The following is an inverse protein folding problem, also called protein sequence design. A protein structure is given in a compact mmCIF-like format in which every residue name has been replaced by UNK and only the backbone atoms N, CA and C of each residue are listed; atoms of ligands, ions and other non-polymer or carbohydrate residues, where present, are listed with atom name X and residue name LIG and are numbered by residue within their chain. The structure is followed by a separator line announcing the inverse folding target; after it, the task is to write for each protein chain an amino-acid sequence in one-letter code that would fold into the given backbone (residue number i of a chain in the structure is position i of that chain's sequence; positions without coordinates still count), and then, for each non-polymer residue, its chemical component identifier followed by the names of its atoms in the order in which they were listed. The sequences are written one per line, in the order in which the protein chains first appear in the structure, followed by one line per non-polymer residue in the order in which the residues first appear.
data_IF_228526615349
#
_entry.id   IF_228526615349
#
_cell.length_a   1.000
_cell.length_b   1.000
_cell.length_c   1.000
_cell.angle_alpha   90.00
_cell.angle_beta   90.00
_cell.angle_gamma   90.00
#
_symmetry.space_group_name_H-M   'P 1'
#
loop_
_entity.id
_entity.type
_entity.pdbx_description
1 polymer ?
#
# COMPACT_ATOMS: atom_id res chain seq x y z
N UNK A 1 6.88 13.69 -22.93
CA UNK A 1 6.63 12.65 -22.13
C UNK A 1 5.18 12.15 -21.93
N UNK A 2 4.59 11.31 -22.44
CA UNK A 2 3.28 11.08 -22.68
C UNK A 2 2.67 10.05 -21.36
N UNK A 3 1.95 10.72 -20.17
CA UNK A 3 1.72 10.09 -19.26
C UNK A 3 0.53 8.81 -19.53
N UNK A 4 1.09 7.68 -19.03
CA UNK A 4 0.85 6.37 -19.30
C UNK A 4 -0.94 6.40 -19.21
N UNK A 5 -1.74 6.00 -20.21
CA UNK A 5 -3.36 6.43 -20.16
C UNK A 5 -3.82 5.62 -19.19
N UNK A 6 -3.39 4.73 -18.27
CA UNK A 6 -3.65 4.07 -16.88
C UNK A 6 -3.82 5.42 -15.79
N UNK A 7 -3.41 6.50 -15.77
CA UNK A 7 -3.15 7.55 -14.97
C UNK A 7 -4.76 8.26 -14.92
N UNK A 8 -6.02 7.58 -14.91
CA UNK A 8 -6.97 7.98 -14.76
C UNK A 8 -7.75 8.48 -13.61
N UNK A 9 -7.97 9.67 -13.26
CA UNK A 9 -8.73 10.38 -12.31
C UNK A 9 -10.42 9.58 -12.66
N UNK A 10 -10.42 8.85 -11.64
CA UNK A 10 -11.69 7.81 -11.78
C UNK A 10 -12.77 8.44 -10.48
N UNK A 11 -12.16 8.32 -9.13
CA UNK A 11 -12.30 8.36 -7.74
C UNK A 11 -13.51 9.33 -7.68
N UNK A 12 -14.80 8.76 -7.81
CA UNK A 12 -15.87 9.63 -6.94
C UNK A 12 -14.99 9.72 -5.76
N UNK A 13 -15.47 11.05 -5.03
CA UNK A 13 -14.93 11.53 -3.24
C UNK A 13 -15.31 10.55 -2.50
N UNK A 14 -15.82 9.55 -2.53
CA UNK A 14 -16.49 8.65 -1.60
C UNK A 14 -15.53 7.09 -1.98
N UNK A 15 -15.26 7.22 -2.86
CA UNK A 15 -14.28 5.93 -2.77
C UNK A 15 -12.80 6.50 -2.24
N UNK A 16 -12.21 7.92 -3.08
CA UNK A 16 -11.40 8.27 -2.03
C UNK A 16 -11.67 8.38 -0.42
N UNK A 17 -12.12 8.55 -0.03
CA UNK A 17 -13.04 8.95 1.60
C UNK A 17 -12.85 7.58 1.95
N UNK A 18 -13.47 6.10 1.36
CA UNK A 18 -13.19 5.04 2.31
C UNK A 18 -11.73 4.29 1.99
N UNK A 19 -10.95 4.98 0.74
CA UNK A 19 -9.48 4.71 0.59
C UNK A 19 -8.64 5.20 2.31
N UNK A 20 -9.16 6.36 2.58
CA UNK A 20 -8.91 7.42 3.56
C UNK A 20 -9.16 6.53 5.02
N UNK A 21 -10.87 6.16 4.73
CA UNK A 21 -11.15 5.79 6.30
C UNK A 21 -10.12 4.09 7.04
N UNK A 22 -10.05 3.30 5.50
CA UNK A 22 -9.75 2.12 5.79
C UNK A 22 -7.82 2.22 6.02
N UNK A 23 -6.99 3.32 5.97
CA UNK A 23 -6.16 3.75 6.38
C UNK A 23 -6.17 4.07 7.55
N UNK A 24 -6.59 4.89 8.12
CA UNK A 24 -7.21 5.88 9.45
C UNK A 24 -7.49 4.75 10.39
N UNK A 25 -8.35 3.61 9.66
CA UNK A 25 -9.18 2.80 10.78
C UNK A 25 -7.82 1.48 11.35
N UNK A 26 -7.03 1.01 10.13
CA UNK A 26 -5.73 0.23 10.43
C UNK A 26 -4.75 1.19 11.51
N UNK A 27 -4.37 2.26 10.92
CA UNK A 27 -3.32 2.73 11.56
C UNK A 27 -3.76 3.26 13.35
N UNK A 28 -5.13 3.12 13.55
CA UNK A 28 -5.57 3.14 14.69
C UNK A 28 -4.81 1.90 15.87
N UNK A 29 -5.29 0.59 14.56
CA UNK A 29 -5.25 -0.59 15.63
C UNK A 29 -3.86 -0.79 15.19
N UNK A 30 -3.01 -0.41 14.71
CA UNK A 30 -1.59 -0.68 14.28
C UNK A 30 -0.59 -0.41 15.14
N UNK A 31 -1.15 -0.06 16.39
CA UNK A 31 0.16 0.62 17.06
C UNK A 31 1.49 1.52 16.37
N UNK A 32 0.75 2.12 15.43
CA UNK A 32 1.83 3.29 14.69
C UNK A 32 2.77 4.10 15.72
N UNK A 33 2.28 4.56 16.45
CA UNK A 33 3.20 5.59 17.72
C UNK A 33 4.60 4.58 18.21
N UNK A 34 4.01 3.17 18.69
CA UNK A 34 5.15 2.34 19.00
C UNK A 34 6.02 2.09 18.48
N UNK A 35 5.73 1.77 16.66
CA UNK A 35 6.62 1.57 15.85
C UNK A 35 7.64 2.83 16.00
N UNK A 36 6.73 4.04 15.87
CA UNK A 36 7.81 5.34 15.84
C UNK A 36 8.87 5.33 16.72
N UNK A 37 8.54 5.13 17.92
CA UNK A 37 8.97 5.47 19.32
C UNK A 37 10.20 4.13 19.28
N UNK A 38 10.13 2.83 18.82
CA UNK A 38 10.98 1.86 18.17
C UNK A 38 12.11 2.50 17.36
N UNK A 39 11.59 3.11 16.61
CA UNK A 39 12.94 3.67 15.98
C UNK A 39 13.85 4.88 16.20
N UNK A 40 13.24 5.51 17.97
CA UNK A 40 14.42 6.01 18.50
C UNK A 40 15.83 5.35 19.04
N UNK A 41 15.39 4.19 18.98
CA UNK A 41 16.33 3.12 19.48
C UNK A 41 16.85 2.10 18.26
N UNK A 42 16.23 1.69 17.52
CA UNK A 42 16.42 0.80 15.77
C UNK A 42 16.07 1.61 14.98
N UNK A 43 16.85 2.42 14.09
CA UNK A 43 16.25 3.03 12.85
C UNK A 43 15.67 2.03 12.32
N UNK A 44 15.31 1.36 12.37
CA UNK A 44 14.77 0.06 11.34
C UNK A 44 13.66 -0.42 11.74
N UNK A 45 12.94 -0.25 12.97
CA UNK A 45 11.65 -0.62 14.06
C UNK A 45 10.50 -0.11 13.23
N UNK A 46 10.64 0.75 12.12
CA UNK A 46 9.33 0.46 11.14
C UNK A 46 8.33 -0.49 10.47
N UNK A 47 9.40 -1.33 10.25
CA UNK A 47 9.31 -2.68 9.32
C UNK A 47 8.09 -3.67 9.77
N UNK A 48 7.68 -3.27 10.85
CA UNK A 48 6.25 -4.30 11.36
C UNK A 48 4.94 -3.35 11.11
N UNK A 49 4.72 -2.54 10.95
CA UNK A 49 3.67 -1.23 10.60
C UNK A 49 4.04 -1.26 9.16
N UNK A 50 4.69 -1.51 8.45
CA UNK A 50 4.83 -0.88 6.96
C UNK A 50 4.63 -2.42 6.43
N UNK A 51 4.86 -3.86 7.01
CA UNK A 51 4.22 -5.01 6.40
C UNK A 51 2.69 -4.85 7.12
N UNK A 52 2.06 -4.49 8.21
CA UNK A 52 0.69 -4.45 8.11
C UNK A 52 -0.03 -3.51 6.97
N UNK A 53 0.61 -2.34 6.70
CA UNK A 53 0.25 -1.27 5.63
C UNK A 53 0.22 -2.10 4.56
N UNK A 54 1.26 -2.70 3.99
CA UNK A 54 1.06 -3.81 2.83
C UNK A 54 0.50 -4.73 2.58
N UNK A 55 -0.18 -5.53 3.56
CA UNK A 55 -1.04 -6.54 4.21
C UNK A 55 -2.67 -5.55 3.68
N UNK A 56 -2.85 -4.47 4.16
CA UNK A 56 -3.97 -3.40 3.93
C UNK A 56 -4.19 -3.19 2.47
N UNK A 57 -2.99 -3.02 1.17
CA UNK A 57 -3.20 -3.27 -0.03
C UNK A 57 -2.75 -1.67 -0.19
N UNK A 58 -2.03 -0.96 0.35
CA UNK A 58 -1.58 0.41 -0.62
C UNK A 58 -0.61 0.31 -1.50
N UNK A 59 0.03 -0.40 -1.59
CA UNK A 59 0.95 -0.53 -2.55
C UNK A 59 0.60 -1.42 -3.74
N UNK A 60 -0.50 -2.12 -3.78
CA UNK A 60 -1.26 -2.36 -5.01
C UNK A 60 -2.89 -1.79 -5.60
N UNK A 61 -3.15 -0.88 -4.62
CA UNK A 61 -3.83 -0.29 -4.72
C UNK A 61 -4.41 0.38 -6.44
N UNK A 62 -3.33 1.36 -7.02
CA UNK A 62 -3.37 1.45 -8.47
C UNK A 62 -2.38 0.52 -9.46
N UNK A 63 -1.79 -0.70 -8.65
CA UNK A 63 -1.59 -1.37 -9.41
C UNK A 63 -2.45 -2.44 -10.26
N UNK A 64 -2.60 -2.80 -11.82
CA UNK A 64 -3.98 -3.21 -12.30
C UNK A 64 -3.67 -4.68 -12.21
N UNK A 65 -5.06 -4.89 -12.31
CA UNK A 65 -5.03 -6.64 -11.76
C UNK A 65 -4.75 -7.83 -12.64
N UNK A 66 -4.23 -7.48 -13.64
CA UNK A 66 -3.67 -8.01 -14.53
C UNK A 66 -2.13 -8.66 -13.68
N UNK A 67 -1.71 -7.58 -12.80
CA UNK A 67 -0.40 -7.37 -12.30
C UNK A 67 -0.61 -7.80 -10.43
N UNK A 68 -2.20 -8.44 -10.45
CA UNK A 68 -2.61 -8.62 -8.89
C UNK A 68 -2.64 -7.97 -8.15
N UNK A 69 -2.92 -6.36 -8.58
CA UNK A 69 -3.13 -5.68 -7.86
C UNK A 69 -4.62 -5.17 -7.80
N UNK A 70 -5.37 -4.25 -7.25
CA UNK A 70 -6.86 -3.91 -7.35
C UNK A 70 -7.36 -3.02 -8.60
N UNK A 71 -6.30 -2.91 -9.26
CA UNK A 71 -6.95 -1.67 -10.51
C UNK A 71 -7.63 -0.20 -10.12
N UNK A 72 -7.41 -0.31 -9.04
CA UNK A 72 -7.78 1.43 -8.54
C UNK A 72 -7.12 2.03 -8.97
N UNK A 73 -7.99 3.84 -8.65
CA UNK A 73 -7.22 5.19 -9.37
C UNK A 73 -5.96 5.02 -8.86
N UNK A 74 -5.36 6.39 -9.82
CA UNK A 74 -4.07 6.88 -8.87
C UNK A 74 -4.06 7.98 -7.73
N UNK A 75 -5.77 8.29 -8.02
CA UNK A 75 -5.96 9.20 -6.75
C UNK A 75 -6.33 8.82 -5.35
N UNK A 76 -7.13 7.00 -5.71
CA UNK A 76 -7.18 6.52 -4.66
C UNK A 76 -6.11 5.88 -3.67
N UNK A 77 -4.80 6.18 -4.30
CA UNK A 77 -3.37 6.01 -3.76
C UNK A 77 -2.96 7.06 -3.21
N UNK A 78 -3.18 7.95 -4.19
CA UNK A 78 -2.94 9.18 -3.29
C UNK A 78 -3.53 9.73 -1.80
N UNK A 79 -4.74 9.12 -2.18
CA UNK A 79 -5.83 9.36 -1.05
C UNK A 79 -5.42 8.32 0.40
N UNK A 80 -4.89 7.15 -0.23
CA UNK A 80 -4.21 6.15 1.21
C UNK A 80 -3.34 6.56 1.37
N UNK A 81 -2.05 7.30 0.79
CA UNK A 81 -0.55 7.75 1.30
C UNK A 81 -0.85 9.44 2.07
N UNK A 82 -1.85 9.63 1.49
CA UNK A 82 -2.06 10.66 2.46
C UNK A 82 -2.70 10.77 3.82
N UNK A 83 -3.46 9.81 3.83
CA UNK A 83 -3.85 9.21 5.08
C UNK A 83 -2.78 8.82 5.94
N UNK A 84 -2.10 7.73 5.87
CA UNK A 84 -1.26 7.30 6.23
C UNK A 84 0.30 8.21 6.74
N UNK A 85 0.35 9.45 5.59
CA UNK A 85 1.25 10.48 6.49
C UNK A 85 -0.05 11.30 7.33
N UNK A 86 -1.03 11.60 7.04
CA UNK A 86 -1.98 11.97 8.52
C UNK A 86 -1.66 11.06 9.79
N UNK A 87 -1.44 10.05 9.80
CA UNK A 87 -1.36 8.92 10.65
C UNK A 87 0.10 8.93 10.83
N UNK A 88 1.31 9.73 10.69
CA UNK A 88 3.04 9.78 10.85
C UNK A 88 2.97 8.22 11.42
N UNK A 89 2.50 7.04 9.79
CA UNK A 89 3.01 6.02 9.26
C UNK A 89 4.52 5.93 9.64
N UNK A 90 5.86 5.39 9.78
CA UNK A 90 6.81 5.54 9.47
C UNK A 90 6.86 4.25 8.40
N UNK A 91 8.22 4.58 7.87
CA UNK A 91 8.48 4.29 6.26
C UNK A 91 8.68 4.96 5.01
N UNK A 92 9.03 4.39 3.89
CA UNK A 92 9.18 4.51 2.88
C UNK A 92 8.06 4.58 2.05
N UNK A 93 6.25 4.39 3.01
CA UNK A 93 5.39 4.41 1.83
C UNK A 93 5.12 5.34 0.55
N UNK A 94 5.20 6.34 0.41
CA UNK A 94 4.85 7.19 -0.58
C UNK A 94 5.68 6.77 -1.86
N UNK A 95 7.03 6.17 -1.36
CA UNK A 95 8.12 6.03 -2.81
C UNK A 95 7.54 4.62 -3.01
N UNK A 96 7.51 3.48 -1.91
CA UNK A 96 7.42 2.38 -2.61
C UNK A 96 5.62 2.16 -3.01
N UNK A 97 4.67 2.77 -2.94
CA UNK A 97 3.84 2.69 -3.80
C UNK A 97 3.67 3.42 -5.05
N UNK A 98 4.37 4.78 -5.05
CA UNK A 98 4.99 4.96 -6.57
C UNK A 98 5.81 4.21 -7.16
N UNK A 99 6.52 3.56 -6.81
CA UNK A 99 7.50 2.21 -7.44
C UNK A 99 6.69 0.80 -7.80
N UNK A 100 5.80 0.48 -7.19
CA UNK A 100 4.75 -0.39 -7.29
C UNK A 100 4.10 -0.15 -8.75
N UNK A 101 3.66 1.03 -8.47
CA UNK A 101 3.13 1.56 -9.92
C UNK A 101 3.63 1.28 -11.04
N UNK A 102 5.23 2.04 -11.04
CA UNK A 102 5.91 2.18 -12.31
C UNK A 102 6.73 0.97 -12.86
N UNK A 103 6.86 -0.15 -11.74
CA UNK A 103 7.07 -1.51 -12.18
C UNK A 103 6.18 -2.38 -12.71
N UNK A 104 4.60 -2.30 -12.42
CA UNK A 104 3.82 -2.78 -12.93
C UNK A 104 3.53 -2.52 -14.49
N UNK A 105 3.50 -1.11 -14.44
CA UNK A 105 3.46 -0.73 -15.85
C UNK A 105 4.69 -1.14 -16.83
N UNK A 106 6.20 -1.48 -16.79
CA UNK A 106 7.03 -1.61 -16.96
C UNK A 106 7.16 -3.16 -17.53
N UNK A 107 6.26 -3.83 -16.79
CA UNK A 107 6.05 -5.56 -16.71
C UNK A 107 7.53 -6.16 -15.44
N UNK A 108 7.07 -5.79 -14.70
CA UNK A 108 8.47 -6.03 -13.55
C UNK A 108 7.25 -5.93 -12.37
N UNK A 109 6.45 -6.62 -12.38
CA UNK A 109 4.84 -6.90 -11.15
C UNK A 109 5.63 -7.98 -10.49
N UNK A 110 6.66 -8.96 -10.51
CA UNK A 110 7.27 -10.07 -9.46
C UNK A 110 8.02 -9.22 -8.71
N UNK A 111 8.10 -7.89 -9.02
CA UNK A 111 8.85 -7.03 -7.66
C UNK A 111 8.52 -6.24 -6.76
N UNK A 112 6.99 -6.40 -7.28
CA UNK A 112 6.20 -5.77 -6.40
C UNK A 112 5.84 -6.40 -4.94
N UNK A 113 5.77 -7.52 -5.09
CA UNK A 113 5.62 -8.41 -3.29
C UNK A 113 6.89 -8.16 -2.53
N UNK A 114 7.91 -8.48 -3.49
CA UNK A 114 9.00 -7.81 -2.26
C UNK A 114 9.27 -6.44 -1.55
N UNK A 115 8.85 -5.56 -2.78
CA UNK A 115 8.80 -3.95 -1.78
C UNK A 115 7.65 -4.00 -0.65
N UNK A 116 6.83 -4.96 -0.78
CA UNK A 116 6.20 -5.03 0.72
C UNK A 116 6.55 -5.53 1.58
N UNK A 117 7.74 -6.30 1.16
CA UNK A 117 8.29 -7.26 2.54
C UNK A 117 9.42 -6.58 2.99
N UNK A 118 9.80 -5.40 1.85
CA UNK A 118 11.32 -5.12 2.56
C UNK A 118 11.71 -4.30 3.89
N UNK A 119 10.51 -3.81 4.26
CA UNK A 119 10.12 -3.44 5.56
C UNK A 119 10.98 -3.39 6.90
N UNK A 120 11.70 -4.83 6.56
CA UNK A 120 12.31 -5.70 7.80
C UNK A 120 13.90 -5.78 7.27
N UNK A 121 15.01 -4.36 6.91
CA UNK A 121 15.96 -4.54 6.51
C UNK A 121 16.38 -4.05 8.07
N UNK A 122 16.68 -4.26 8.78
CA UNK A 122 17.67 -4.14 9.99
C UNK A 122 17.98 -5.53 10.96
N UNK A 123 17.88 -6.64 10.62
CA UNK A 123 18.07 -7.61 11.46
C UNK A 123 18.66 -8.62 10.87
N UNK A 124 19.99 -8.72 11.00
CA UNK A 124 20.78 -9.78 10.80
C UNK A 124 19.74 -11.58 10.42
N UNK A 125 19.19 -11.64 9.74
CA UNK A 125 18.08 -13.23 10.20
C UNK A 125 17.85 -13.52 8.50
N UNK A 126 18.65 -13.47 7.13
CA UNK A 126 18.67 -14.58 6.43
C UNK A 126 17.86 -16.00 6.83
N UNK A 127 16.84 -15.89 5.69
CA UNK A 127 16.09 -17.40 5.88
C UNK A 127 14.87 -16.74 6.26
N UNK A 128 13.86 -16.12 5.94
CA UNK A 128 12.48 -16.07 5.68
C UNK A 128 12.31 -16.61 4.46
N UNK A 129 11.39 -17.93 3.48
CA UNK A 129 11.59 -17.61 2.30
C UNK A 129 10.44 -16.65 1.57
N UNK A 130 10.35 -15.91 0.45
CA UNK A 130 9.23 -14.78 0.38
C UNK A 130 8.18 -15.58 0.68
N UNK A 131 7.42 -15.73 1.20
CA UNK A 131 5.93 -16.41 2.03
C UNK A 131 5.40 -15.98 0.43
N UNK A 132 4.72 -15.84 -0.25
CA UNK A 132 3.44 -15.36 -1.02
C UNK A 132 2.71 -14.31 -0.13
N UNK A 133 3.42 -13.21 -0.60
CA UNK A 133 2.48 -12.09 0.28
C UNK A 133 0.95 -12.23 -0.55
N UNK A 134 0.19 -13.28 -0.57
CA UNK A 134 -0.96 -13.07 -1.25
C UNK A 134 -1.63 -11.86 -0.86
N UNK A 135 -1.82 -10.78 -2.10
CA UNK A 135 -2.87 -9.86 -2.04
C UNK A 135 -4.03 -10.45 -1.81
N UNK A 136 -4.96 -10.49 -0.48
CA UNK A 136 -5.47 -11.15 -0.26
C UNK A 136 -6.68 -10.20 0.91
N UNK A 137 -6.33 -9.00 0.45
CA UNK A 137 -7.44 -8.25 1.24
C UNK A 137 -8.35 -7.17 0.18
N UNK A 138 -8.34 -6.74 -0.89
CA UNK A 138 -9.24 -5.96 -1.44
C UNK A 138 -10.53 -6.88 -1.32
N UNK A 139 -11.04 -7.90 -1.43
CA UNK A 139 -12.31 -8.52 -1.36
C UNK A 139 -13.02 -8.03 -0.41
N UNK A 140 -13.46 -6.88 -0.04
CA UNK A 140 -14.65 -5.99 0.26
C UNK A 140 -15.29 -4.74 0.82
N UNK A 141 -13.91 -3.61 -0.09
CA UNK A 141 -14.92 -2.48 -0.21
C UNK A 141 -15.43 -1.69 -1.46
N UNK A 142 -15.87 -2.63 -2.72
CA UNK A 142 -16.44 -3.07 -3.25
C UNK A 142 -18.04 -3.22 -3.39
N UNK A 143 -18.22 -3.69 -1.90
CA UNK A 143 -19.79 -4.30 -1.96
C UNK A 143 -20.79 -3.46 -1.90
N UNK A 144 -20.75 -2.17 -2.36
CA UNK A 144 -21.32 -1.13 -1.94
C UNK A 144 -21.95 -0.48 -3.96
N UNK A 145 -20.90 -0.78 -4.48
CA UNK A 145 -21.56 -0.01 -5.67
C UNK A 145 -22.96 -0.70 -6.32
N UNK A 146 -23.70 -0.38 -6.68
CA UNK A 146 -25.11 -0.14 -7.08
C UNK A 146 -25.20 -0.14 -8.34
N UNK A 147 -25.28 -1.51 -9.09
CA UNK A 147 -25.77 -1.58 -10.37
C UNK A 147 -26.79 0.01 -10.73
N UNK A 148 -26.09 0.47 -11.87
CA UNK A 148 -26.71 1.65 -12.60
C UNK A 148 -26.39 0.97 -14.42
N UNK A 149 -27.37 0.86 -14.73
CA UNK A 149 -27.16 0.80 -16.62
C UNK A 149 -28.37 2.16 -16.32
#
# INVERSE_FOLDING_TARGET
MSVPSGLRASGSSEVQEAARDAVRQWARSAAVIESVRKMESEPDGWGPAYVGLAELGIFGVAVPEAAGGSGAGFDDMIAMVDEAAASLVPGPVATSALVAVVLAADGHEELVPPLAARGAHGGTGADREPGHCRWAGFGRVAGRVGRYG
#
